data_IF_221992860335
#
_entry.id   IF_221992860335
#
_cell.length_a   1.000
_cell.length_b   1.000
_cell.length_c   1.000
_cell.angle_alpha   90.00
_cell.angle_beta   90.00
_cell.angle_gamma   90.00
#
_symmetry.space_group_name_H-M   'P 1'
#
loop_
_entity.id
_entity.type
_entity.pdbx_description
1 polymer ?
#
# COMPACT_ATOMS: atom_id res chain seq x y z
N UNK A 1 4.99 20.01 -16.06
CA UNK A 1 4.71 18.25 -15.77
C UNK A 1 3.69 18.13 -15.19
N UNK A 2 2.54 17.34 -15.91
CA UNK A 2 1.59 17.16 -14.91
C UNK A 2 1.21 15.65 -14.22
N UNK A 3 1.22 15.93 -13.27
CA UNK A 3 1.11 14.71 -12.35
C UNK A 3 -0.34 14.14 -12.73
N UNK A 4 -0.91 13.15 -13.62
CA UNK A 4 -1.69 12.50 -13.50
C UNK A 4 -2.80 11.96 -13.01
N UNK A 5 -3.82 12.60 -13.12
CA UNK A 5 -5.25 12.51 -12.13
C UNK A 5 -5.05 11.08 -11.70
N UNK A 6 -4.92 10.18 -12.17
CA UNK A 6 -4.66 8.47 -11.77
C UNK A 6 -3.38 8.46 -11.02
N UNK A 7 -2.47 9.09 -11.56
CA UNK A 7 -1.24 9.00 -10.28
C UNK A 7 -1.52 9.43 -8.95
N UNK A 8 -2.43 10.70 -8.81
CA UNK A 8 -3.29 11.39 -7.50
C UNK A 8 -4.18 10.02 -7.63
N UNK A 9 -4.39 9.59 -7.80
CA UNK A 9 -6.03 8.90 -7.19
C UNK A 9 -5.38 8.01 -6.56
N UNK A 10 -4.55 7.03 -7.20
CA UNK A 10 -3.40 5.90 -6.47
C UNK A 10 -2.81 6.15 -5.74
N UNK A 11 -2.03 7.33 -5.51
CA UNK A 11 -1.43 7.92 -4.27
C UNK A 11 -2.32 7.86 -2.65
N UNK A 12 -3.65 8.49 -2.96
CA UNK A 12 -4.36 8.42 -1.84
C UNK A 12 -4.91 7.21 -1.47
N UNK A 13 -4.82 6.19 -2.68
CA UNK A 13 -4.99 4.77 -2.28
C UNK A 13 -3.70 3.88 -1.47
N UNK A 14 -2.93 4.72 -1.87
CA UNK A 14 -1.82 3.58 -1.41
C UNK A 14 -1.36 4.31 0.11
N UNK A 15 -1.73 5.56 0.55
CA UNK A 15 -1.73 6.40 1.99
C UNK A 15 -2.41 5.50 2.98
N UNK A 16 -4.14 5.31 2.22
CA UNK A 16 -4.96 4.76 3.07
C UNK A 16 -4.35 3.68 3.74
N UNK A 17 -4.14 2.46 2.68
CA UNK A 17 -3.82 1.21 3.13
C UNK A 17 -2.21 1.12 4.14
N UNK A 18 -1.21 2.02 4.03
CA UNK A 18 -0.39 2.15 4.86
C UNK A 18 -0.97 2.60 5.78
N UNK A 19 -1.89 3.54 6.12
CA UNK A 19 -1.88 3.80 7.18
C UNK A 19 -2.91 2.79 8.19
N UNK A 20 -3.40 1.89 7.68
CA UNK A 20 -4.36 0.77 8.46
C UNK A 20 -3.22 -0.14 8.81
N UNK A 21 -2.19 -0.28 7.53
CA UNK A 21 -1.29 -1.44 8.20
C UNK A 21 -0.15 -0.62 9.55
N UNK A 22 -0.31 0.36 9.26
CA UNK A 22 0.84 0.87 10.96
C UNK A 22 -0.30 1.04 12.03
N UNK A 23 -1.43 1.86 12.35
CA UNK A 23 -2.63 1.74 12.89
C UNK A 23 -2.92 -0.32 13.71
N UNK A 24 -2.77 -1.27 12.55
CA UNK A 24 -2.73 -2.56 13.20
C UNK A 24 -1.57 -2.80 13.67
N UNK A 25 -0.53 -2.45 13.49
CA UNK A 25 0.81 -2.59 13.96
C UNK A 25 1.00 -2.02 15.40
N UNK A 26 0.36 -0.83 15.63
CA UNK A 26 0.12 -0.66 16.66
C UNK A 26 -0.56 -0.96 17.60
N UNK A 27 -2.07 -1.44 17.36
CA UNK A 27 -2.49 -2.21 17.84
C UNK A 27 -1.87 -3.21 18.36
N UNK A 28 -1.41 -4.47 17.44
CA UNK A 28 -0.50 -5.21 17.89
C UNK A 28 0.24 -5.18 19.23
N UNK A 29 0.99 -3.97 19.16
CA UNK A 29 2.40 -3.79 20.00
C UNK A 29 1.35 -3.57 21.24
N UNK A 30 0.40 -2.55 21.43
CA UNK A 30 -0.33 -1.94 22.84
C UNK A 30 -0.77 -3.52 22.98
N UNK A 31 -1.44 -4.95 22.33
CA UNK A 31 -2.15 -5.75 22.79
C UNK A 31 -1.00 -7.02 23.56
N UNK A 32 0.48 -6.51 22.93
CA UNK A 32 1.68 -7.36 23.52
C UNK A 32 1.71 -6.82 24.88
N UNK A 33 2.17 -5.70 25.13
CA UNK A 33 2.11 -4.92 26.34
C UNK A 33 0.66 -5.01 27.01
N UNK A 34 -0.17 -5.18 26.95
CA UNK A 34 -1.06 -5.30 27.85
C UNK A 34 -1.34 -6.55 28.79
N UNK A 35 -0.40 -7.61 27.90
CA UNK A 35 -0.13 -8.68 29.13
C UNK A 35 -1.31 -9.36 28.79
N UNK A 36 -2.72 -9.25 28.87
CA UNK A 36 -3.42 -10.02 29.33
C UNK A 36 -4.67 -10.16 28.27
N UNK A 37 -4.14 -9.89 26.95
CA UNK A 37 -4.76 -9.93 25.38
C UNK A 37 -4.98 -11.93 25.46
N UNK A 38 -6.59 -12.01 24.45
CA UNK A 38 -7.02 -13.54 24.62
C UNK A 38 -6.04 -13.58 22.91
N UNK A 39 -5.68 -14.75 23.17
CA UNK A 39 -4.48 -15.09 21.85
C UNK A 39 -5.35 -15.08 20.22
N UNK A 40 -6.89 -15.27 20.49
CA UNK A 40 -7.70 -15.30 19.35
C UNK A 40 -7.75 -13.57 18.61
N UNK A 41 -7.56 -12.54 19.53
CA UNK A 41 -7.18 -11.07 19.59
C UNK A 41 -6.21 -10.77 18.44
N UNK A 42 -4.82 -11.38 19.21
CA UNK A 42 -3.93 -10.92 18.66
C UNK A 42 -3.50 -12.23 16.93
N UNK A 43 -3.84 -13.07 16.87
CA UNK A 43 -4.43 -13.88 16.10
C UNK A 43 -5.17 -12.93 14.84
N UNK A 44 -6.09 -12.33 14.83
CA UNK A 44 -6.83 -11.63 14.64
C UNK A 44 -6.07 -10.32 14.15
N UNK A 45 -5.75 -9.63 14.87
CA UNK A 45 -5.12 -8.87 14.06
C UNK A 45 -3.29 -8.95 13.40
N UNK A 46 -2.70 -10.38 13.77
CA UNK A 46 -2.01 -10.59 12.72
C UNK A 46 -2.44 -10.93 10.84
N UNK A 47 -3.61 -11.21 11.15
CA UNK A 47 -3.94 -11.72 9.80
C UNK A 47 -4.52 -10.12 9.03
N UNK A 48 -5.25 -9.48 9.95
CA UNK A 48 -5.51 -7.85 9.49
C UNK A 48 -4.23 -7.50 8.93
N UNK A 49 -3.26 -7.78 9.62
CA UNK A 49 -1.71 -6.61 9.32
C UNK A 49 -1.47 -7.55 7.65
N UNK A 50 -1.59 -8.97 7.57
CA UNK A 50 -1.15 -9.38 6.70
C UNK A 50 -1.94 -8.98 5.61
N UNK A 51 -3.42 -8.86 5.58
CA UNK A 51 -4.32 -8.63 4.42
C UNK A 51 -3.66 -7.11 4.21
N UNK A 52 -3.91 -6.07 5.20
CA UNK A 52 -3.25 -5.08 4.79
C UNK A 52 -1.79 -4.84 3.98
N UNK A 53 -1.00 -5.57 4.51
CA UNK A 53 -0.13 -5.35 4.02
C UNK A 53 0.28 -6.21 2.28
N UNK A 54 -0.48 -7.39 2.48
CA UNK A 54 -0.87 -7.30 0.81
C UNK A 54 -1.58 -6.63 -0.12
N UNK A 55 -2.27 -5.82 0.29
CA UNK A 55 -3.33 -4.86 -0.30
C UNK A 55 -2.15 -3.54 -0.30
N UNK A 56 -1.42 -2.86 0.31
CA UNK A 56 -0.30 -2.27 0.34
C UNK A 56 0.72 -2.97 -1.14
N UNK A 57 1.49 -4.01 -1.09
CA UNK A 57 1.72 -4.22 -2.19
C UNK A 57 1.17 -4.87 -3.27
N UNK A 58 0.00 -5.45 -3.79
CA UNK A 58 -0.63 -5.19 -5.03
C UNK A 58 -1.04 -3.69 -5.64
N UNK A 59 -1.21 -2.40 -4.80
CA UNK A 59 -1.28 -0.88 -5.24
C UNK A 59 0.28 -0.65 -5.96
N UNK A 60 1.22 -0.88 -4.77
CA UNK A 60 2.87 -0.30 -5.40
C UNK A 60 3.40 -1.27 -6.48
N UNK A 61 2.87 -2.29 -6.44
CA UNK A 61 2.80 -3.22 -7.82
C UNK A 61 1.96 -2.82 -8.93
N UNK A 62 0.55 -2.40 -8.89
CA UNK A 62 0.09 -1.48 -10.03
C UNK A 62 0.60 -0.39 -10.77
N UNK A 63 0.87 0.48 -9.29
CA UNK A 63 1.69 1.85 -10.16
C UNK A 63 3.05 1.65 -10.25
N UNK A 64 3.78 0.60 -10.26
CA UNK A 64 5.39 0.20 -10.82
C UNK A 64 4.98 -0.17 -11.71
N UNK A 65 4.00 -0.58 -12.95
CA UNK A 65 3.42 -1.20 -13.96
C UNK A 65 2.81 0.10 -14.62
N UNK A 66 2.29 0.83 -13.99
CA UNK A 66 1.70 2.13 -14.63
C UNK A 66 2.85 3.29 -14.80
N UNK A 67 3.94 2.91 -14.42
CA UNK A 67 5.22 4.30 -14.32
C UNK A 67 5.77 3.57 -15.31
N UNK A 68 5.82 2.58 -15.38
CA UNK A 68 7.07 1.35 -16.38
C UNK A 68 5.58 1.63 -17.92
N UNK A 69 4.87 2.03 -18.20
CA UNK A 69 3.96 2.17 -19.33
C UNK A 69 3.79 3.52 -19.13
N UNK A 70 3.67 4.27 -18.79
CA UNK A 70 3.79 5.38 -19.12
C UNK A 70 5.39 6.09 -19.92
N UNK A 71 6.63 5.39 -18.92
CA UNK A 71 8.41 5.66 -19.46
C UNK A 71 7.99 4.82 -20.99
N UNK A 72 7.70 3.86 -21.24
CA UNK A 72 7.49 3.17 -22.61
C UNK A 72 6.90 4.06 -23.77
N UNK A 73 5.66 4.39 -23.14
CA UNK A 73 4.77 5.39 -24.11
C UNK A 73 5.47 6.84 -24.53
N UNK A 74 6.23 7.34 -23.41
CA UNK A 74 6.93 8.77 -23.77
C UNK A 74 8.38 8.70 -24.49
N UNK A 75 8.62 7.13 -24.09
CA UNK A 75 10.05 6.75 -24.89
C UNK A 75 9.79 6.34 -26.60
N UNK A 76 8.34 6.29 -26.74
CA UNK A 76 7.47 5.93 -28.48
C UNK A 76 7.73 7.41 -28.96
N UNK A 77 7.23 8.46 -28.30
CA UNK A 77 6.93 9.84 -28.84
C UNK A 77 8.77 10.48 -28.79
N UNK A 78 9.51 10.41 -28.01
CA UNK A 78 10.60 10.52 -28.69
C UNK A 78 11.58 10.22 -29.67
N UNK A 79 10.74 9.21 -30.15
CA UNK A 79 11.19 8.57 -31.36
C UNK A 79 10.98 8.55 -32.67
N UNK A 80 9.73 9.46 -32.61
CA UNK A 80 8.74 9.94 -33.63
C UNK A 80 9.55 11.11 -34.17
N UNK A 81 10.30 12.13 -33.60
CA UNK A 81 10.34 13.20 -33.58
C UNK A 81 12.09 13.95 -34.34
#
# INVERSE_FOLDING_TARGET
>A
MYISAATTAASWSSAAAWSRLQSSRTKLAESISAGDVAPSTVTAIRATIENAAAQVSRIESARANDVARIRAAHQVFDLYV
#
